data_IF_986749011645
#
_entry.id   IF_986749011645
#
_cell.length_a   1.000
_cell.length_b   1.000
_cell.length_c   1.000
_cell.angle_alpha   90.00
_cell.angle_beta   90.00
_cell.angle_gamma   90.00
#
_symmetry.space_group_name_H-M   'P 1'
#
loop_
_entity.id
_entity.type
_entity.pdbx_description
1 polymer ?
#
# COMPACT_ATOMS: atom_id res chain seq x y z
N UNK A 1 11.17 28.36 3.63
CA UNK A 1 10.77 26.99 4.41
C UNK A 1 11.88 26.56 3.45
N UNK A 2 12.23 25.28 4.62
CA UNK A 2 13.40 24.49 3.62
C UNK A 2 12.24 23.54 2.63
N UNK A 3 13.18 23.20 1.01
CA UNK A 3 12.04 23.03 0.20
C UNK A 3 11.51 21.24 0.68
N UNK A 4 12.38 20.25 1.39
CA UNK A 4 11.94 19.08 2.45
C UNK A 4 10.99 19.14 3.18
N UNK A 5 10.39 20.31 3.96
CA UNK A 5 9.53 20.65 4.79
C UNK A 5 8.23 20.75 4.43
N UNK A 6 8.55 21.75 3.30
CA UNK A 6 6.86 22.01 2.33
C UNK A 6 6.64 20.29 1.84
N UNK A 7 7.57 20.04 0.98
CA UNK A 7 7.14 18.55 0.03
C UNK A 7 6.55 17.50 1.31
N UNK A 8 7.17 17.42 2.59
CA UNK A 8 6.45 16.61 3.70
C UNK A 8 5.23 17.52 3.68
N UNK A 9 5.00 18.40 4.46
CA UNK A 9 3.51 19.01 4.73
C UNK A 9 2.79 19.09 3.71
N UNK A 10 2.92 19.01 2.13
CA UNK A 10 2.18 18.69 1.32
C UNK A 10 1.96 16.92 0.92
N UNK A 11 2.98 16.32 1.32
CA UNK A 11 2.68 15.18 1.26
C UNK A 11 1.51 14.82 2.49
N UNK A 12 2.11 14.88 3.43
CA UNK A 12 0.95 14.60 4.60
C UNK A 12 -0.73 15.29 4.54
N UNK A 13 -0.75 16.46 4.23
CA UNK A 13 -1.98 16.66 3.82
C UNK A 13 -2.89 16.44 2.59
N UNK A 14 -2.12 15.43 1.53
CA UNK A 14 -2.70 15.41 0.65
C UNK A 14 -3.05 13.70 0.66
N UNK A 15 -2.64 13.29 1.26
CA UNK A 15 -2.63 11.45 1.62
C UNK A 15 -3.29 11.18 2.93
N UNK A 16 -3.18 12.79 3.95
CA UNK A 16 -3.98 12.52 5.15
C UNK A 16 -5.63 12.93 4.70
N UNK A 17 -5.64 13.78 3.98
CA UNK A 17 -7.21 14.26 3.06
C UNK A 17 -7.44 12.79 2.70
N UNK A 18 -6.88 12.11 1.63
CA UNK A 18 -7.57 11.18 0.86
C UNK A 18 -7.63 10.25 2.05
N UNK A 19 -7.14 9.95 3.06
CA UNK A 19 -7.71 8.75 4.17
C UNK A 19 -8.60 9.26 4.85
N UNK A 20 -8.76 10.57 5.16
CA UNK A 20 -9.92 11.15 6.46
C UNK A 20 -10.96 11.37 5.50
N UNK A 21 -11.12 11.51 3.91
CA UNK A 21 -12.24 11.31 3.14
C UNK A 21 -12.80 9.85 3.30
N UNK A 22 -11.89 8.79 2.71
CA UNK A 22 -12.31 7.16 2.80
C UNK A 22 -13.06 7.01 4.53
N UNK A 23 -12.38 7.36 5.54
CA UNK A 23 -12.76 6.76 6.65
C UNK A 23 -13.55 7.24 7.50
N UNK A 24 -14.48 8.70 6.59
CA UNK A 24 -15.45 9.32 7.48
C UNK A 24 -16.65 9.07 6.48
N UNK A 25 -16.27 8.84 4.67
CA UNK A 25 -17.42 8.85 3.69
C UNK A 25 -17.56 7.52 3.61
N UNK A 26 -16.95 6.08 4.31
CA UNK A 26 -17.09 4.79 3.39
C UNK A 26 -18.45 4.40 4.52
N UNK A 27 -18.64 4.90 5.56
CA UNK A 27 -20.36 4.16 5.81
C UNK A 27 -21.08 4.97 5.73
N UNK A 28 -21.28 5.80 4.69
CA UNK A 28 -22.33 7.13 4.67
C UNK A 28 -22.33 6.95 3.05
N UNK A 29 -21.67 7.19 2.65
CA UNK A 29 -22.02 7.06 0.84
C UNK A 29 -21.39 6.42 -0.08
N UNK A 30 -21.71 5.77 -1.38
CA UNK A 30 -20.82 5.34 -2.51
C UNK A 30 -20.16 6.12 -2.79
N UNK A 31 -19.75 7.44 -2.50
CA UNK A 31 -19.19 8.90 -3.02
C UNK A 31 -17.83 8.40 -2.30
N UNK A 32 -17.80 7.29 -1.25
CA UNK A 32 -16.08 7.63 -0.57
C UNK A 32 -15.24 6.49 -1.99
N UNK A 33 -16.30 5.54 -2.54
CA UNK A 33 -15.11 5.28 -3.54
C UNK A 33 -13.76 6.39 -4.34
N UNK A 34 -14.53 7.35 -4.41
CA UNK A 34 -13.70 8.93 -5.06
C UNK A 34 -12.18 8.73 -4.49
N UNK A 35 -11.75 8.41 -3.19
CA UNK A 35 -10.85 8.74 -2.81
C UNK A 35 -9.85 7.86 -3.15
N UNK A 36 -10.43 6.11 -3.11
CA UNK A 36 -9.45 5.16 -3.86
C UNK A 36 -9.26 5.14 -5.15
N UNK A 37 -10.13 5.67 -6.11
CA UNK A 37 -10.20 6.33 -7.21
C UNK A 37 -8.73 7.44 -7.63
N UNK A 38 -8.91 7.76 -6.78
CA UNK A 38 -7.81 9.17 -7.03
C UNK A 38 -6.45 8.33 -6.44
N UNK A 39 -6.32 7.65 -5.61
CA UNK A 39 -5.05 6.98 -5.11
C UNK A 39 -4.92 5.70 -6.40
N UNK A 40 -5.71 5.21 -6.68
CA UNK A 40 -5.72 4.16 -7.97
C UNK A 40 -4.59 5.19 -9.39
N UNK A 41 -5.03 6.12 -9.51
CA UNK A 41 -4.33 6.93 -10.52
C UNK A 41 -3.12 7.11 -9.92
N UNK A 42 -2.57 7.51 -9.32
CA UNK A 42 -1.38 7.64 -8.68
C UNK A 42 -0.42 6.46 -8.26
N UNK A 43 -1.16 5.22 -7.96
CA UNK A 43 -0.33 3.72 -7.93
C UNK A 43 0.05 3.05 -9.31
N UNK A 44 -0.88 3.41 -9.74
CA UNK A 44 -0.51 3.03 -11.68
C UNK A 44 0.18 3.84 -12.26
N UNK A 45 -0.16 5.10 -12.04
CA UNK A 45 1.35 6.16 -12.76
C UNK A 45 2.57 5.67 -12.10
N UNK A 46 2.63 5.38 -10.99
CA UNK A 46 4.36 5.41 -10.38
C UNK A 46 4.66 3.48 -11.30
N UNK A 47 3.67 2.84 -11.10
CA UNK A 47 3.36 1.44 -11.69
C UNK A 47 4.15 1.57 -13.33
N UNK A 48 3.51 1.95 -14.18
CA UNK A 48 3.07 2.20 -15.50
C UNK A 48 4.60 3.13 -15.49
N UNK A 49 5.26 4.57 -15.18
CA UNK A 49 6.29 4.72 -15.61
C UNK A 49 7.79 4.46 -15.63
N UNK A 50 7.70 3.75 -13.90
CA UNK A 50 9.02 2.77 -14.63
C UNK A 50 9.27 1.48 -15.27
N UNK A 51 7.53 0.96 -15.56
CA UNK A 51 7.78 -0.44 -16.13
C UNK A 51 7.76 0.34 -17.65
N UNK A 52 7.49 1.05 -18.53
CA UNK A 52 7.57 1.60 -19.70
C UNK A 52 9.22 2.13 -19.94
N UNK A 53 10.16 2.82 -18.86
CA UNK A 53 11.50 2.58 -19.08
C UNK A 53 11.97 1.57 -19.00
N UNK A 54 11.78 0.08 -18.55
CA UNK A 54 12.71 -0.67 -18.37
C UNK A 54 12.18 -1.45 -19.26
N UNK A 55 11.26 -1.50 -19.83
CA UNK A 55 11.04 -2.08 -21.26
C UNK A 55 11.51 -1.45 -22.15
N UNK A 56 11.69 -0.13 -22.64
CA UNK A 56 12.46 0.50 -23.25
C UNK A 56 14.08 0.05 -23.76
N UNK A 57 14.38 -0.75 -22.19
CA UNK A 57 15.43 -1.01 -22.03
C UNK A 57 15.87 -2.61 -22.22
N UNK A 58 14.80 -3.11 -22.02
CA UNK A 58 14.31 -4.78 -22.12
C UNK A 58 14.85 -5.10 -23.43
N UNK A 59 13.32 -4.68 -24.16
CA UNK A 59 12.97 -4.64 -25.76
C UNK A 59 14.29 -4.38 -26.76
N UNK A 60 15.16 -3.69 -26.21
CA UNK A 60 16.33 -3.16 -27.17
C UNK A 60 17.81 -3.99 -26.60
N UNK A 61 17.66 -4.68 -25.56
CA UNK A 61 18.70 -5.41 -25.00
C UNK A 61 18.27 -6.62 -25.26
N UNK A 62 17.33 -7.13 -25.15
CA UNK A 62 17.07 -9.14 -25.07
C UNK A 62 16.32 -9.53 -25.90
N UNK A 63 15.64 -8.97 -26.90
CA UNK A 63 14.64 -9.50 -27.86
C UNK A 63 14.61 -9.28 -29.33
N UNK A 64 14.83 -10.29 -30.53
CA UNK A 64 15.16 -9.88 -31.51
C UNK A 64 13.30 -9.15 -32.19
N UNK A 65 13.93 -8.47 -32.99
CA UNK A 65 12.67 -7.22 -33.68
C UNK A 65 12.17 -8.37 -34.42
N UNK A 66 10.59 -8.38 -34.52
CA UNK A 66 9.75 -9.13 -35.33
C UNK A 66 9.00 -10.45 -34.85
N UNK A 67 9.93 -11.34 -33.48
CA UNK A 67 9.57 -11.93 -32.87
C UNK A 67 8.34 -11.88 -32.39
N UNK A 68 7.13 -12.78 -32.23
CA UNK A 68 6.01 -12.49 -31.58
C UNK A 68 6.25 -12.36 -29.84
N UNK A 69 7.21 -12.81 -29.16
CA UNK A 69 7.58 -12.33 -27.71
C UNK A 69 7.65 -10.42 -27.96
N UNK A 70 8.44 -10.15 -29.49
CA UNK A 70 8.64 -9.04 -29.35
C UNK A 70 6.94 -7.72 -29.43
N UNK A 71 7.08 -8.54 -30.21
CA UNK A 71 5.88 -7.92 -30.40
C UNK A 71 4.02 -7.70 -29.10
N UNK A 72 4.39 -9.07 -28.03
CA UNK A 72 3.77 -8.73 -27.14
C UNK A 72 3.98 -7.85 -26.13
N UNK A 73 5.36 -8.59 -26.02
CA UNK A 73 5.65 -7.36 -24.97
C UNK A 73 6.69 -5.56 -25.64
N UNK A 74 6.41 -5.51 -26.80
CA UNK A 74 6.14 -4.13 -27.23
C UNK A 74 4.99 -3.48 -27.37
N UNK A 75 3.46 -4.22 -27.02
CA UNK A 75 2.76 -3.27 -26.96
C UNK A 75 2.34 -2.36 -26.17
N UNK A 76 1.86 -1.14 -25.91
CA UNK A 76 1.93 0.17 -24.69
C UNK A 76 1.18 -0.76 -23.93
N UNK A 77 -0.33 -0.75 -25.06
CA UNK A 77 -1.39 -0.89 -24.14
C UNK A 77 -1.65 -1.94 -23.12
N UNK A 78 -1.39 -3.08 -23.79
CA UNK A 78 -0.76 -4.37 -23.03
C UNK A 78 -0.43 -3.98 -21.18
N UNK A 79 1.01 -3.31 -21.48
CA UNK A 79 1.55 -3.08 -20.37
C UNK A 79 0.62 -2.41 -19.21
N UNK A 80 0.07 -0.82 -20.00
CA UNK A 80 -0.63 -0.33 -18.89
C UNK A 80 -2.12 -1.02 -18.13
N UNK A 81 -2.90 -1.78 -19.13
CA UNK A 81 -3.96 -2.51 -18.84
C UNK A 81 -3.35 -3.16 -17.52
N UNK A 82 -1.83 -4.51 -17.70
CA UNK A 82 -1.64 -5.22 -16.49
C UNK A 82 -1.46 -3.98 -15.70
N UNK A 83 -0.88 -2.86 -15.51
CA UNK A 83 -0.12 -2.69 -14.63
C UNK A 83 -1.61 -1.55 -13.81
N UNK A 84 -2.36 -1.49 -14.51
CA UNK A 84 -3.68 -0.86 -13.89
C UNK A 84 -4.15 -2.19 -13.10
N UNK A 85 -4.41 -3.28 -13.83
CA UNK A 85 -5.17 -4.39 -12.95
C UNK A 85 -4.31 -4.42 -11.45
N UNK A 86 -2.93 -4.17 -11.48
CA UNK A 86 -2.07 -4.65 -10.34
C UNK A 86 -2.65 -3.72 -9.63
N UNK A 87 -2.10 -1.83 -10.15
CA UNK A 87 -2.94 -1.11 -8.99
C UNK A 87 -3.71 -1.71 -8.51
N UNK A 88 -4.90 -1.74 -8.90
CA UNK A 88 -6.56 -1.92 -8.34
C UNK A 88 -6.03 -2.79 -7.27
N UNK A 89 -5.81 -3.84 -7.05
CA UNK A 89 -5.37 -4.54 -6.22
C UNK A 89 -4.68 -4.22 -4.92
N UNK A 90 -3.75 -3.48 -5.40
CA UNK A 90 -2.77 -2.48 -4.30
C UNK A 90 -3.99 -1.40 -3.16
N UNK A 91 -4.57 -0.71 -4.40
CA UNK A 91 -5.72 0.30 -4.03
C UNK A 91 -6.73 -0.32 -2.69
N UNK A 92 -7.07 -1.54 -3.74
CA UNK A 92 -8.09 -2.51 -2.97
C UNK A 92 -7.73 -2.76 -1.54
N UNK A 93 -6.67 -3.22 -1.36
CA UNK A 93 -6.10 -3.94 -0.30
C UNK A 93 -5.88 -2.68 0.53
N UNK A 94 -5.09 -1.78 0.15
CA UNK A 94 -5.03 -0.33 1.13
C UNK A 94 -6.09 -0.05 2.00
N UNK A 95 -7.41 0.49 1.24
CA UNK A 95 -7.77 1.58 1.30
C UNK A 95 -9.27 0.50 2.08
N UNK A 96 -9.15 -0.96 1.87
CA UNK A 96 -10.00 -1.72 3.32
C UNK A 96 -9.18 -1.87 4.42
N UNK A 97 -7.61 -2.17 3.76
CA UNK A 97 -6.73 -2.42 5.25
C UNK A 97 -6.43 -1.29 6.37
N UNK A 98 -6.57 -0.44 5.75
CA UNK A 98 -6.81 1.08 6.53
C UNK A 98 -8.08 1.59 7.71
N UNK A 99 -8.94 0.86 7.11
CA UNK A 99 -10.02 1.00 8.19
C UNK A 99 -9.75 -0.41 9.39
N UNK A 100 -8.36 -1.26 9.34
CA UNK A 100 -8.26 -1.70 10.75
C UNK A 100 -7.43 -1.52 11.11
N UNK A 101 -6.63 -0.69 10.39
CA UNK A 101 -5.15 -0.34 11.02
C UNK A 101 -5.66 0.25 12.79
N UNK A 102 -4.86 -0.05 13.85
CA UNK A 102 -5.06 0.67 15.49
C UNK A 102 -4.07 1.56 15.06
N UNK A 103 -4.71 2.54 16.37
CA UNK A 103 -4.03 4.30 16.40
C UNK A 103 -2.61 4.72 16.56
N UNK A 104 -1.70 2.94 17.41
CA UNK A 104 -0.50 3.02 16.69
C UNK A 104 0.41 3.29 15.42
N UNK A 105 -0.84 2.29 14.45
CA UNK A 105 -0.22 2.16 13.34
C UNK A 105 -0.83 3.26 12.10
N UNK A 106 -1.32 4.17 12.61
CA UNK A 106 -1.81 5.24 12.06
C UNK A 106 -1.02 6.60 12.67
N UNK A 107 -0.74 6.71 13.82
CA UNK A 107 0.74 7.64 13.89
C UNK A 107 1.87 7.17 13.44
N UNK A 108 2.13 6.27 13.53
CA UNK A 108 3.36 5.74 12.66
C UNK A 108 3.23 5.78 11.33
N UNK A 109 2.29 6.18 10.68
CA UNK A 109 2.23 6.65 9.16
C UNK A 109 2.60 7.78 8.74
N UNK A 110 2.21 8.76 9.66
CA UNK A 110 2.51 10.01 9.93
C UNK A 110 4.02 10.23 9.93
N UNK A 111 4.60 9.07 10.71
CA UNK A 111 6.50 9.57 10.77
C UNK A 111 6.91 8.68 9.59
N UNK A 112 6.05 8.06 9.04
CA UNK A 112 6.95 7.36 7.38
C UNK A 112 6.63 7.72 6.22
N UNK A 113 5.33 8.87 6.44
CA UNK A 113 5.40 9.79 5.33
C UNK A 113 7.19 10.51 5.50
N UNK A 114 7.22 11.51 6.74
CA UNK A 114 8.23 11.99 7.00
C UNK A 114 9.53 11.55 6.64
N UNK A 115 9.77 9.85 6.94
CA UNK A 115 10.73 8.99 6.89
C UNK A 115 10.74 8.92 5.07
N UNK A 116 9.68 8.49 4.26
CA UNK A 116 10.32 8.32 2.69
C UNK A 116 9.96 9.51 2.14
N UNK A 117 9.51 10.50 2.66
CA UNK A 117 10.52 11.97 1.76
C UNK A 117 11.94 12.30 2.18
N UNK A 118 12.15 11.91 3.33
CA UNK A 118 13.92 11.95 3.71
C UNK A 118 14.37 11.23 2.65
N UNK A 119 14.14 10.11 2.87
CA UNK A 119 14.99 8.79 2.44
C UNK A 119 14.56 9.10 0.44
N UNK A 120 13.41 9.68 0.15
CA UNK A 120 13.37 10.18 -1.19
C UNK A 120 14.28 11.22 -1.93
N UNK A 121 14.16 11.90 -1.04
CA UNK A 121 15.27 13.58 -1.39
C UNK A 121 16.75 13.18 -1.34
N UNK A 122 17.03 12.44 -0.20
CA UNK A 122 18.63 12.28 -0.18
C UNK A 122 19.19 10.74 -1.05
N UNK A 123 18.17 9.98 -1.79
CA UNK A 123 18.65 9.37 -2.64
C UNK A 123 18.82 10.42 -4.10
N UNK A 124 17.58 10.60 -4.55
CA UNK A 124 17.11 11.89 -5.74
C UNK A 124 18.45 13.11 -5.67
N UNK A 125 18.91 13.53 -4.42
CA UNK A 125 20.13 14.59 -4.04
C UNK A 125 21.68 13.48 -4.65
N UNK A 126 21.96 12.25 -4.20
CA UNK A 126 22.88 11.40 -4.53
C UNK A 126 23.05 11.17 -5.96
N UNK A 127 22.13 11.25 -6.66
CA UNK A 127 21.71 10.41 -8.05
C UNK A 127 21.94 11.34 -8.80
N UNK A 128 21.47 12.66 -8.92
CA UNK A 128 21.43 13.63 -9.49
C UNK A 128 22.79 13.93 -10.22
N UNK A 129 22.49 14.13 -11.46
CA UNK A 129 23.32 14.47 -12.45
C UNK A 129 24.41 12.62 -12.24
N UNK A 130 24.08 11.92 -11.99
CA UNK A 130 24.67 10.83 -12.30
C UNK A 130 23.93 9.47 -13.51
N UNK A 131 22.46 9.88 -13.30
CA UNK A 131 21.51 8.85 -14.23
C UNK A 131 20.42 10.16 -14.47
N UNK A 132 19.87 9.85 -16.37
CA UNK A 132 18.60 10.90 -16.47
C UNK A 132 17.33 10.33 -16.20
N UNK A 133 17.32 9.46 -15.55
CA UNK A 133 15.97 8.77 -14.63
C UNK A 133 15.51 9.08 -13.26
N UNK A 134 16.73 10.04 -12.72
CA UNK A 134 17.29 10.34 -11.31
C UNK A 134 15.88 10.29 -10.36
N UNK A 135 14.59 10.86 -10.97
CA UNK A 135 13.53 10.88 -9.94
C UNK A 135 12.99 9.73 -10.27
N UNK A 136 12.73 9.06 -10.79
CA UNK A 136 12.43 7.80 -10.96
C UNK A 136 12.59 6.58 -10.07
N UNK A 137 13.64 6.35 -9.99
CA UNK A 137 14.60 5.90 -9.47
C UNK A 137 14.97 6.25 -8.01
N UNK A 138 15.07 7.08 -7.80
CA UNK A 138 15.13 8.01 -6.31
C UNK A 138 13.50 7.24 -5.96
N UNK A 139 12.34 7.57 -6.19
CA UNK A 139 11.01 7.24 -6.06
C UNK A 139 11.11 5.48 -5.99
N UNK A 140 11.77 4.64 -6.80
CA UNK A 140 11.22 3.12 -6.59
C UNK A 140 12.41 2.43 -5.18
N UNK A 141 13.44 3.29 -4.91
CA UNK A 141 14.22 3.19 -4.21
C UNK A 141 13.84 3.33 -2.85
N UNK A 142 13.00 4.61 -2.77
CA UNK A 142 12.32 4.83 -1.39
C UNK A 142 11.03 4.07 -0.92
N UNK A 143 10.61 3.51 -2.29
CA UNK A 143 9.51 2.81 -2.59
C UNK A 143 9.98 1.40 -1.46
N UNK A 144 11.34 0.45 -2.10
CA UNK A 144 11.80 -0.75 -1.48
C UNK A 144 12.80 -0.27 0.51
N UNK A 145 13.23 0.40 0.24
CA UNK A 145 13.54 1.26 1.87
C UNK A 145 12.15 1.52 2.77
N UNK A 146 11.29 1.77 1.91
CA UNK A 146 10.20 2.48 2.53
C UNK A 146 9.61 1.11 3.35
N UNK A 147 9.34 0.75 2.32
CA UNK A 147 8.45 -1.10 2.60
C UNK A 147 9.09 -1.78 3.70
N UNK A 148 10.39 -2.16 3.26
CA UNK A 148 11.30 -2.45 4.66
C UNK A 148 10.74 -2.29 6.35
N UNK A 149 10.90 -0.62 6.15
CA UNK A 149 10.79 0.02 7.32
C UNK A 149 9.49 -0.41 7.57
N UNK A 150 8.36 0.06 6.96
CA UNK A 150 7.43 -0.30 7.43
C UNK A 150 6.59 -1.81 7.57
N UNK A 151 7.08 -2.28 6.97
CA UNK A 151 7.10 -3.90 7.18
C UNK A 151 7.45 -4.36 8.33
N UNK A 152 8.61 -3.91 9.24
CA UNK A 152 9.49 -4.10 10.09
C UNK A 152 8.48 -3.44 11.97
N UNK A 153 7.91 -2.55 11.28
CA UNK A 153 6.64 -1.42 12.03
C UNK A 153 5.73 -2.11 12.28
N UNK A 154 5.06 -2.89 10.68
CA UNK A 154 3.78 -3.36 10.97
C UNK A 154 4.06 -4.88 11.92
N UNK A 155 4.59 -5.82 11.72
CA UNK A 155 5.19 -7.02 12.36
C UNK A 155 5.53 -6.72 14.15
N UNK A 156 6.20 -5.51 14.37
CA UNK A 156 6.39 -5.32 15.97
C UNK A 156 4.96 -5.15 16.51
N UNK A 157 4.12 -3.92 15.52
CA UNK A 157 2.95 -2.96 16.33
C UNK A 157 1.87 -4.83 16.23
N UNK A 158 1.61 -5.45 15.27
CA UNK A 158 0.84 -6.51 15.47
C UNK A 158 1.19 -7.74 16.23
N UNK A 159 2.23 -7.98 16.60
CA UNK A 159 3.11 -8.92 17.53
C UNK A 159 2.59 -8.24 18.81
N UNK A 160 2.42 -6.84 19.61
CA UNK A 160 2.59 -6.19 20.50
C UNK A 160 1.14 -5.78 20.80
N UNK A 161 0.05 -5.88 19.94
CA UNK A 161 -1.10 -5.37 20.02
C UNK A 161 -1.89 -6.98 20.69
N UNK A 162 -2.85 -6.08 21.11
CA UNK A 162 -4.01 -7.03 22.10
C UNK A 162 -4.63 -7.58 21.58
N UNK A 163 -5.59 -8.84 21.71
CA UNK A 163 -5.88 -9.25 20.89
C UNK A 163 -8.01 -8.32 20.70
N UNK A 164 -8.03 -8.16 19.28
CA UNK A 164 -9.11 -7.57 18.92
C UNK A 164 -10.58 -7.98 19.82
N UNK A 165 -10.92 -6.60 20.47
CA UNK A 165 -12.50 -6.90 21.21
C UNK A 165 -13.76 -7.62 20.82
N UNK A 166 -13.10 -7.58 19.38
CA UNK A 166 -14.34 -9.01 18.41
C UNK A 166 -14.28 -10.69 19.16
N UNK A 167 -13.12 -10.30 19.62
CA UNK A 167 -12.80 -12.13 19.66
C UNK A 167 -13.75 -12.76 20.56
N UNK A 168 -14.13 -13.75 20.23
CA UNK A 168 -15.20 -14.63 21.83
C UNK A 168 -14.45 -16.11 21.30
N UNK A 169 -14.40 -16.84 22.46
CA UNK A 169 -14.33 -18.46 22.99
C UNK A 169 -14.84 -19.15 21.01
N UNK A 170 -16.06 -18.82 20.79
CA UNK A 170 -16.05 -19.62 19.56
C UNK A 170 -15.81 -18.83 17.98
N UNK A 171 -15.24 -19.51 16.97
CA UNK A 171 -15.16 -18.98 15.86
C UNK A 171 -16.22 -18.33 15.11
N UNK A 172 -17.29 -18.60 15.37
CA UNK A 172 -18.68 -18.69 14.73
C UNK A 172 -19.20 -16.94 15.37
N UNK A 173 -18.91 -16.73 16.71
CA UNK A 173 -19.05 -15.65 17.37
C UNK A 173 -18.02 -14.28 16.99
N UNK A 174 -17.03 -14.52 16.71
CA UNK A 174 -15.61 -13.94 16.86
C UNK A 174 -16.26 -13.51 14.66
N UNK A 175 -16.79 -14.37 14.36
CA UNK A 175 -16.94 -14.03 12.99
C UNK A 175 -18.57 -13.29 12.75
N UNK A 176 -19.42 -13.34 13.24
CA UNK A 176 -20.80 -12.37 13.51
C UNK A 176 -19.66 -11.46 14.54
N UNK A 177 -19.44 -11.11 15.42
CA UNK A 177 -19.13 -9.49 15.84
C UNK A 177 -18.53 -8.73 15.20
N UNK A 178 -17.32 -9.51 14.46
CA UNK A 178 -16.02 -8.60 13.43
C UNK A 178 -16.67 -8.02 12.37
N UNK A 179 -18.29 -8.72 11.83
CA UNK A 179 -19.21 -8.33 10.62
C UNK A 179 -19.70 -7.38 10.95
N UNK A 180 -20.36 -7.37 12.69
CA UNK A 180 -21.19 -6.07 13.04
C UNK A 180 -20.25 -4.45 13.19
N UNK A 181 -19.10 -5.02 13.84
CA UNK A 181 -18.34 -3.72 13.97
C UNK A 181 -18.10 -3.12 12.38
N UNK A 182 -18.24 -3.53 11.54
CA UNK A 182 -18.06 -2.60 10.31
C UNK A 182 -19.37 -2.71 9.45
N UNK A 183 -19.67 -1.65 8.90
CA UNK A 183 -20.78 -1.62 7.78
C UNK A 183 -20.69 -0.33 6.67
N UNK A 184 -21.43 -0.18 6.12
CA UNK A 184 -21.66 0.64 4.82
C UNK A 184 -23.21 0.92 3.73
N UNK A 185 -23.83 2.58 4.01
CA UNK A 185 -25.01 2.02 3.79
C UNK A 185 -24.18 1.48 1.68
N UNK A 186 -23.42 1.63 1.23
CA UNK A 186 -23.51 1.43 0.25
C UNK A 186 -22.98 -0.17 0.30
N UNK A 187 -23.98 -0.94 -0.72
CA UNK A 187 -23.85 -2.40 -0.49
C UNK A 187 -22.67 -3.11 -1.19
N UNK A 188 -22.30 -2.16 -1.83
CA UNK A 188 -20.94 -2.99 -2.72
C UNK A 188 -19.54 -3.01 -1.88
N UNK A 189 -19.60 -1.68 -1.05
CA UNK A 189 -18.11 -1.66 0.35
C UNK A 189 -18.45 -2.10 1.33
N UNK A 190 -20.11 -2.06 1.81
CA UNK A 190 -20.59 -3.14 2.69
C UNK A 190 -20.11 -4.64 2.97
N UNK A 191 -20.15 -4.99 1.44
CA UNK A 191 -19.98 -6.82 1.02
C UNK A 191 -18.65 -7.04 1.38
N UNK A 192 -17.37 -6.07 0.80
CA UNK A 192 -16.63 -6.31 0.68
C UNK A 192 -15.84 -5.97 2.09
N UNK A 193 -15.82 -4.61 2.79
CA UNK A 193 -15.85 -4.81 4.28
C UNK A 193 -16.21 -5.76 5.41
N UNK A 194 -16.86 -6.20 5.09
CA UNK A 194 -17.56 -7.21 6.06
C UNK A 194 -16.72 -8.56 5.53
N UNK A 195 -16.85 -9.05 4.17
CA UNK A 195 -15.98 -9.81 4.09
C UNK A 195 -14.50 -9.89 4.73
N UNK A 196 -13.54 -8.84 4.55
CA UNK A 196 -12.46 -8.85 5.09
C UNK A 196 -12.52 -8.81 6.71
N UNK A 197 -13.60 -8.52 7.45
CA UNK A 197 -13.76 -8.18 9.22
C UNK A 197 -13.86 -9.77 9.17
N UNK A 198 -14.69 -10.41 8.69
CA UNK A 198 -14.78 -11.94 8.69
C UNK A 198 -13.35 -12.72 8.75
N UNK A 199 -12.71 -12.42 7.24
CA UNK A 199 -11.37 -13.02 7.24
C UNK A 199 -10.51 -12.40 8.23
N UNK A 200 -10.22 -11.24 8.93
CA UNK A 200 -9.76 -11.28 9.95
C UNK A 200 -9.64 -11.71 11.43
N UNK A 201 -11.26 -12.07 11.52
CA UNK A 201 -11.69 -12.81 12.57
C UNK A 201 -11.14 -14.35 12.59
N UNK A 202 -11.26 -14.60 11.61
CA UNK A 202 -10.72 -16.07 11.26
C UNK A 202 -9.38 -16.15 11.23
N UNK A 203 -8.95 -15.42 11.17
CA UNK A 203 -6.97 -15.40 11.05
C UNK A 203 -6.38 -15.27 12.25
N UNK A 204 -7.07 -14.26 13.17
CA UNK A 204 -6.64 -13.92 14.74
C UNK A 204 -6.84 -15.25 16.02
N UNK A 205 -8.21 -15.58 15.17
CA UNK A 205 -8.53 -17.03 15.74
C UNK A 205 -8.09 -18.37 15.80
N UNK A 206 -7.19 -18.38 14.34
CA UNK A 206 -6.35 -19.35 14.00
C UNK A 206 -5.08 -18.90 14.74
N UNK A 207 -4.51 -17.76 15.03
CA UNK A 207 -3.09 -17.43 15.65
C UNK A 207 -3.46 -17.17 17.11
N UNK A 208 -4.61 -17.05 17.88
CA UNK A 208 -4.87 -17.15 19.23
C UNK A 208 -4.81 -18.76 19.34
N UNK A 209 -6.33 -19.65 18.95
CA UNK A 209 -6.08 -20.73 18.91
C UNK A 209 -5.08 -21.75 18.83
N UNK A 210 -3.96 -21.31 18.08
CA UNK A 210 -2.61 -21.90 17.52
C UNK A 210 -1.37 -21.26 18.74
N UNK A 211 -1.55 -20.44 19.09
CA UNK A 211 -0.55 -19.63 19.82
C UNK A 211 -1.00 -20.54 21.31
N UNK A 212 -1.86 -21.11 22.10
CA UNK A 212 -2.46 -21.82 23.09
C UNK A 212 -1.84 -23.38 22.37
N UNK A 213 -2.39 -23.82 21.64
CA UNK A 213 -2.30 -25.45 21.85
C UNK A 213 -1.42 -25.88 21.26
N UNK A 214 -0.15 -25.25 20.44
CA UNK A 214 0.61 -26.29 19.52
C UNK A 214 1.76 -26.00 20.54
N UNK A 215 2.70 -27.30 20.27
CA UNK A 215 3.87 -26.92 20.58
C UNK A 215 5.09 -26.47 19.39
N UNK A 216 4.87 -27.07 18.66
CA UNK A 216 5.66 -26.49 17.30
C UNK A 216 5.53 -25.20 17.25
N UNK A 217 6.97 -24.90 17.31
CA UNK A 217 7.11 -23.29 17.02
C UNK A 217 7.30 -23.35 15.26
N UNK A 218 7.24 -24.18 14.72
CA UNK A 218 7.46 -23.96 12.96
C UNK A 218 6.31 -23.70 12.64
N UNK A 219 5.36 -24.70 13.30
CA UNK A 219 4.03 -24.21 12.51
C UNK A 219 3.47 -22.70 13.01
N UNK A 220 3.67 -22.40 14.19
CA UNK A 220 2.99 -21.03 14.82
C UNK A 220 3.99 -19.87 13.92
N UNK A 221 4.99 -20.20 13.60
CA UNK A 221 5.95 -19.35 13.10
C UNK A 221 5.43 -18.87 11.48
N UNK A 222 4.67 -20.17 10.61
CA UNK A 222 3.80 -20.58 9.59
C UNK A 222 2.99 -19.46 9.62
N UNK A 223 1.85 -19.76 10.46
CA UNK A 223 0.41 -19.05 10.67
C UNK A 223 0.95 -17.76 10.62
N UNK A 224 1.70 -17.17 11.81
CA UNK A 224 1.88 -15.45 11.62
C UNK A 224 2.60 -14.67 10.28
N UNK A 225 3.76 -15.69 9.61
CA UNK A 225 4.04 -15.32 8.15
C UNK A 225 2.69 -15.76 7.40
N UNK A 226 2.12 -16.25 7.31
CA UNK A 226 0.70 -16.17 6.55
C UNK A 226 -0.19 -14.67 6.69
N UNK A 227 -0.32 -14.81 8.23
CA UNK A 227 -0.99 -13.66 8.35
C UNK A 227 -0.71 -12.00 7.95
N UNK A 228 0.94 -11.80 8.14
CA UNK A 228 1.48 -10.83 7.72
C UNK A 228 1.60 -10.50 6.08
N UNK A 229 2.19 -11.72 5.56
CA UNK A 229 1.83 -11.64 4.52
C UNK A 229 0.36 -11.33 3.15
N UNK A 230 -0.83 -11.63 4.21
CA UNK A 230 -1.80 -11.20 3.37
C UNK A 230 -2.15 -9.67 3.92
N UNK A 231 -1.26 -8.77 4.08
CA UNK A 231 -1.37 -7.52 4.95
C UNK A 231 -0.03 -7.01 3.72
N UNK A 232 0.80 -7.64 2.96
CA UNK A 232 1.81 -6.83 2.04
C UNK A 232 1.16 -6.41 1.06
N UNK A 233 0.00 -6.70 0.31
CA UNK A 233 -0.22 -5.87 -1.04
C UNK A 233 -0.87 -4.55 -0.40
N UNK A 234 -1.37 -3.92 0.93
CA UNK A 234 -1.87 -2.90 1.83
C UNK A 234 0.00 -2.16 1.34
N UNK A 235 0.90 -2.66 2.39
CA UNK A 235 1.32 -1.96 2.95
C UNK A 235 2.78 -1.65 2.01
N UNK A 236 2.94 -2.51 1.03
CA UNK A 236 3.15 -2.07 -0.45
C UNK A 236 2.62 -1.00 -1.32
N UNK A 237 1.10 -0.64 -0.86
CA UNK A 237 0.38 -0.03 -2.27
C UNK A 237 0.72 1.34 -1.06
N UNK A 238 0.43 1.53 0.18
CA UNK A 238 0.60 2.56 0.92
C UNK A 238 2.14 3.14 0.89
N UNK A 239 2.87 2.75 0.30
CA UNK A 239 4.16 2.88 0.28
C UNK A 239 4.50 3.70 -0.75
N UNK A 240 4.27 2.71 -1.93
CA UNK A 240 4.12 3.39 -3.24
C UNK A 240 2.98 4.57 -3.42
N UNK A 241 1.84 4.47 -2.56
CA UNK A 241 1.00 5.88 -2.73
C UNK A 241 1.77 6.81 -2.33
N UNK A 242 2.49 6.65 -0.95
CA UNK A 242 3.63 8.00 -0.29
C UNK A 242 4.59 8.67 -1.01
N UNK A 243 5.62 7.92 -2.06
CA UNK A 243 6.05 8.22 -2.26
C UNK A 243 5.96 8.96 -3.74
N UNK A 244 4.93 8.21 -4.44
CA UNK A 244 4.67 9.08 -5.77
C UNK A 244 3.85 10.53 -5.40
N UNK A 245 3.55 10.32 -4.55
CA UNK A 245 2.55 11.68 -3.95
C UNK A 245 3.59 12.64 -3.62
N UNK A 246 4.99 12.30 -2.94
CA UNK A 246 6.14 13.32 -2.87
C UNK A 246 7.04 13.53 -3.90
N UNK A 247 7.47 12.50 -5.09
CA UNK A 247 7.64 13.10 -6.28
C UNK A 247 6.85 14.08 -7.43
N UNK A 248 5.22 13.46 -7.20
CA UNK A 248 4.78 14.32 -7.76
C UNK A 248 4.50 16.22 -7.31
N UNK A 249 4.75 16.05 -6.30
CA UNK A 249 4.99 17.23 -5.33
C UNK A 249 6.42 17.88 -5.39
N UNK A 250 7.23 17.17 -5.48
CA UNK A 250 8.64 17.50 -5.66
C UNK A 250 8.58 18.03 -6.85
N UNK A 251 8.01 17.17 -8.08
CA UNK A 251 8.67 17.95 -9.62
C UNK A 251 7.75 18.93 -9.95
N UNK A 252 6.60 19.42 -8.89
CA UNK A 252 5.82 20.34 -9.38
C UNK A 252 6.61 21.52 -8.58
N UNK A 253 7.44 21.66 -7.58
CA UNK A 253 8.18 22.94 -7.37
C UNK A 253 9.46 22.78 -8.12
N UNK A 254 9.95 22.10 -8.43
CA UNK A 254 10.86 22.21 -9.56
C UNK A 254 10.88 22.83 -10.94
N UNK A 255 9.72 22.89 -11.43
CA UNK A 255 9.23 23.48 -12.69
C UNK A 255 8.74 24.72 -12.68
N UNK A 256 8.26 25.58 -10.95
CA UNK A 256 8.39 26.64 -11.03
C UNK A 256 9.15 27.55 -10.10
N UNK A 257 10.48 27.14 -9.98
CA UNK A 257 11.42 27.38 -9.95
C UNK A 257 13.11 27.79 -10.90
#
# INVERSE_FOLDING_TARGET
MPKGVVVYALSLATIGTMVAVWLLAYPLHCLSILAPLVALVFISFSFIEIKIVNKNCFNRCYLKEGTLLYRLFSSKILLMLWYILVSFVFTLSLFIEILFYSTALQLYLIFHIFFVSFVFLFIKRSIQNLVHIDTILAREWSIHVGTLLLFGAFVYITLHSYTPDFMDASLEKSIINASHEVGSQCQIIDRVVRLKAEFNALFWWVVENTAEHLHDKITKWGIWLSFILMNAFALLGINRLIATVIDIIDRNFNKKA
#
